data_IF_126842307993
#
_entry.id   IF_126842307993
#
_cell.length_a   1.000
_cell.length_b   1.000
_cell.length_c   1.000
_cell.angle_alpha   90.00
_cell.angle_beta   90.00
_cell.angle_gamma   90.00
#
_symmetry.space_group_name_H-M   'P 1'
#
loop_
_entity.id
_entity.type
_entity.pdbx_description
1 polymer ?
#
# COMPACT_ATOMS: atom_id res chain seq x y z
N UNK A 1 -27.59 -7.64 6.84
CA UNK A 1 -26.03 -6.62 6.70
C UNK A 1 -26.26 -6.44 5.59
N UNK A 2 -26.56 -5.00 5.31
CA UNK A 2 -26.48 -3.92 4.21
C UNK A 2 -24.80 -4.30 4.01
N UNK A 3 -24.56 -4.61 2.63
CA UNK A 3 -23.06 -5.30 2.22
C UNK A 3 -22.94 -3.72 1.47
N UNK A 4 -22.14 -2.56 2.51
CA UNK A 4 -21.87 -1.84 2.08
C UNK A 4 -20.81 -1.62 0.88
N UNK A 5 -20.67 -1.13 -0.06
CA UNK A 5 -19.37 -0.84 -1.11
C UNK A 5 -18.98 -0.04 -0.70
N UNK A 6 -17.49 -0.28 -1.66
CA UNK A 6 -16.70 1.35 -1.36
C UNK A 6 -15.83 1.32 -2.78
N UNK A 7 -16.37 2.41 -3.21
CA UNK A 7 -16.35 3.28 -5.22
C UNK A 7 -15.04 3.85 -4.82
N UNK A 8 -13.95 3.26 -6.00
CA UNK A 8 -12.84 3.56 -5.93
C UNK A 8 -12.46 4.52 -7.08
N UNK A 9 -11.90 5.20 -7.57
CA UNK A 9 -11.49 5.74 -8.94
C UNK A 9 -10.24 5.45 -8.94
N UNK A 10 -9.78 5.09 -9.92
CA UNK A 10 -8.97 4.08 -10.29
C UNK A 10 -8.49 2.55 -10.06
N UNK A 11 -7.25 2.11 -9.47
CA UNK A 11 -7.06 0.69 -9.02
C UNK A 11 -7.35 0.59 -8.07
N UNK A 12 -6.86 -0.55 -7.20
CA UNK A 12 -7.26 -1.33 -5.48
C UNK A 12 -5.98 -0.31 -4.88
N UNK A 13 -4.65 -0.29 -5.25
CA UNK A 13 -3.21 0.02 -5.32
C UNK A 13 -3.00 1.50 -5.20
N UNK A 14 -3.63 2.61 -6.15
CA UNK A 14 -2.92 3.55 -6.23
C UNK A 14 -4.75 4.62 -6.38
N UNK A 15 -5.59 3.84 -6.04
CA UNK A 15 -6.87 4.82 -6.54
C UNK A 15 -7.33 5.12 -5.62
N UNK A 16 -7.96 6.40 -5.56
CA UNK A 16 -8.62 7.21 -4.04
C UNK A 16 -10.20 6.81 -3.85
N UNK A 17 -10.90 7.05 -2.70
CA UNK A 17 -12.08 6.19 -2.29
C UNK A 17 -12.91 7.80 -2.93
N UNK A 18 -13.79 7.66 -3.75
CA UNK A 18 -14.84 8.08 -3.86
C UNK A 18 -16.36 7.94 -3.42
N UNK A 19 -17.45 8.83 -3.77
CA UNK A 19 -18.97 8.67 -3.16
C UNK A 19 -19.64 8.19 -4.31
N UNK A 20 -20.89 7.58 -3.98
CA UNK A 20 -21.39 6.80 -5.06
C UNK A 20 -21.72 7.87 -6.32
N UNK A 21 -22.09 8.59 -5.87
CA UNK A 21 -22.64 9.81 -6.65
C UNK A 21 -21.01 10.39 -7.29
N UNK A 22 -19.86 10.08 -6.90
CA UNK A 22 -18.71 10.90 -7.28
C UNK A 22 -18.31 11.06 -8.52
N UNK A 23 -17.49 11.77 -8.86
CA UNK A 23 -17.25 11.62 -10.28
C UNK A 23 -15.66 10.84 -10.34
N UNK A 24 -14.67 10.00 -11.48
CA UNK A 24 -14.05 10.13 -11.65
C UNK A 24 -12.35 11.10 -11.77
N UNK A 25 -11.22 10.76 -11.05
CA UNK A 25 -10.61 11.53 -11.22
C UNK A 25 -9.79 11.47 -12.44
N UNK A 26 -9.46 12.64 -12.70
CA UNK A 26 -9.11 13.06 -14.47
C UNK A 26 -8.49 11.99 -14.84
N UNK A 27 -7.43 11.53 -14.07
CA UNK A 27 -6.44 10.61 -15.29
C UNK A 27 -6.84 9.34 -14.93
N UNK A 28 -8.09 9.07 -14.30
CA UNK A 28 -8.39 7.60 -14.15
C UNK A 28 -9.41 7.09 -15.41
N UNK A 29 -9.29 5.80 -15.67
CA UNK A 29 -10.36 5.32 -16.78
C UNK A 29 -10.65 4.13 -16.39
N UNK A 30 -10.57 4.00 -15.07
CA UNK A 30 -11.85 2.63 -14.63
C UNK A 30 -12.04 3.05 -12.94
N UNK A 31 -13.52 2.54 -12.60
CA UNK A 31 -13.97 2.43 -11.12
C UNK A 31 -13.68 0.65 -10.35
N UNK A 32 -12.98 0.73 -9.48
CA UNK A 32 -13.23 -0.14 -8.55
C UNK A 32 -13.91 -0.48 -7.59
N UNK A 33 -14.85 -1.44 -7.53
CA UNK A 33 -15.69 -2.15 -6.62
C UNK A 33 -15.54 -2.85 -5.52
N UNK A 34 -14.73 -2.81 -4.20
CA UNK A 34 -14.93 -3.45 -3.25
C UNK A 34 -15.71 -3.55 -1.97
N UNK A 35 -15.84 -4.66 -1.35
CA UNK A 35 -16.36 -4.97 -0.34
C UNK A 35 -16.41 -3.68 1.09
N UNK A 36 -16.73 -3.07 1.46
CA UNK A 36 -16.23 -2.42 2.83
C UNK A 36 -16.09 -3.54 3.90
N UNK A 37 -14.99 -3.82 4.68
CA UNK A 37 -14.74 -4.37 5.45
C UNK A 37 -14.81 -3.98 6.70
N UNK A 38 -16.05 -4.73 7.67
CA UNK A 38 -16.40 -4.43 8.74
C UNK A 38 -16.57 -5.11 9.62
N UNK A 39 -16.03 -6.56 9.58
CA UNK A 39 -15.87 -7.84 10.35
C UNK A 39 -14.87 -7.56 11.01
N UNK A 40 -14.40 -7.21 12.87
CA UNK A 40 -13.69 -8.05 13.38
C UNK A 40 -13.56 -9.34 13.53
N UNK A 41 -12.62 -10.08 13.32
CA UNK A 41 -12.32 -11.43 13.85
C UNK A 41 -11.75 -11.52 15.35
N UNK A 42 -12.25 -11.47 15.72
CA UNK A 42 -12.07 -12.13 17.19
C UNK A 42 -10.56 -13.60 17.24
N UNK A 43 -9.56 -13.29 17.73
CA UNK A 43 -8.32 -13.77 17.15
C UNK A 43 -8.11 -14.50 16.55
N UNK A 44 -8.33 -13.50 15.04
CA UNK A 44 -8.00 -13.52 13.96
C UNK A 44 -6.47 -13.73 13.64
N UNK A 45 -5.55 -13.52 14.71
CA UNK A 45 -4.20 -14.02 14.46
C UNK A 45 -3.75 -14.64 14.72
N UNK A 46 -4.56 -15.74 16.07
CA UNK A 46 -3.96 -17.21 16.16
C UNK A 46 -4.86 -18.09 15.72
N UNK A 47 -5.80 -17.39 14.46
CA UNK A 47 -5.98 -18.80 13.34
C UNK A 47 -5.53 -19.36 12.49
N UNK A 48 -5.09 -20.70 11.92
CA UNK A 48 -4.33 -21.46 11.15
C UNK A 48 -4.26 -20.62 10.06
N UNK A 49 -5.29 -19.80 9.86
CA UNK A 49 -5.47 -18.96 8.12
C UNK A 49 -5.66 -19.59 7.15
N UNK A 50 -5.85 -20.55 6.77
CA UNK A 50 -6.23 -21.60 5.43
C UNK A 50 -6.57 -20.90 4.18
N UNK A 51 -7.48 -19.85 4.28
CA UNK A 51 -8.46 -19.27 2.97
C UNK A 51 -7.81 -17.54 3.75
N UNK A 52 -6.45 -17.53 3.96
CA UNK A 52 -6.08 -16.00 4.36
C UNK A 52 -5.37 -15.41 3.40
N UNK A 53 -5.39 -14.31 2.46
CA UNK A 53 -4.56 -14.11 1.65
C UNK A 53 -3.41 -13.33 2.78
N UNK A 54 -1.56 -13.59 2.46
CA UNK A 54 -0.59 -13.26 3.40
C UNK A 54 0.62 -13.41 2.49
N UNK A 55 0.96 -11.68 2.20
CA UNK A 55 2.15 -12.05 1.61
C UNK A 55 3.16 -12.63 2.21
N UNK A 56 3.56 -12.40 3.68
CA UNK A 56 4.88 -12.34 4.16
C UNK A 56 4.92 -13.87 4.94
N UNK A 57 3.75 -14.98 4.33
CA UNK A 57 3.55 -15.91 4.18
C UNK A 57 3.56 -16.74 5.98
N UNK A 58 3.13 -15.39 6.77
CA UNK A 58 3.08 -16.00 8.20
C UNK A 58 1.51 -17.20 8.65
N UNK A 59 0.69 -17.30 7.49
CA UNK A 59 -0.48 -17.85 8.00
C UNK A 59 -0.12 -19.51 7.02
N UNK A 60 -1.00 -20.74 7.34
CA UNK A 60 -0.78 -21.48 6.51
C UNK A 60 -1.20 -21.65 5.33
N UNK A 61 -1.87 -20.96 4.70
CA UNK A 61 -2.50 -20.50 3.32
C UNK A 61 -1.05 -20.30 2.50
N UNK A 62 0.30 -19.52 2.96
CA UNK A 62 0.92 -19.57 2.54
C UNK A 62 1.97 -21.06 2.14
N UNK A 63 2.21 -21.79 2.95
CA UNK A 63 2.78 -23.02 2.46
C UNK A 63 1.97 -23.60 1.59
N UNK A 64 0.20 -23.67 1.57
CA UNK A 64 -0.23 -24.37 0.85
C UNK A 64 -0.22 -24.09 -0.77
N UNK A 65 1.06 -23.21 -1.01
CA UNK A 65 0.85 -22.32 -1.94
C UNK A 65 1.39 -23.35 -3.38
N UNK A 66 1.88 -24.58 -2.77
CA UNK A 66 2.59 -25.74 -3.83
C UNK A 66 1.51 -26.80 -4.01
N UNK A 67 -0.12 -26.17 -3.72
CA UNK A 67 -1.08 -27.58 -3.91
C UNK A 67 -1.75 -26.00 -5.45
N UNK A 68 -1.53 -26.73 -6.27
CA UNK A 68 -2.42 -26.04 -8.00
C UNK A 68 -3.40 -25.58 -7.91
N UNK A 69 -4.06 -25.03 -7.10
CA UNK A 69 -5.06 -23.85 -6.82
C UNK A 69 -4.80 -22.65 -7.42
N UNK A 70 -5.87 -22.25 -8.42
CA UNK A 70 -6.09 -20.67 -8.44
C UNK A 70 -7.43 -20.45 -7.98
N UNK A 71 -6.28 -20.31 -6.32
CA UNK A 71 -7.33 -19.44 -5.40
C UNK A 71 -8.02 -17.89 -5.28
N UNK A 72 -8.78 -17.79 -5.78
CA UNK A 72 -9.41 -16.87 -5.44
C UNK A 72 -9.54 -16.08 -3.98
N UNK A 73 -9.07 -15.27 -3.65
CA UNK A 73 -9.11 -14.65 -2.36
C UNK A 73 -10.18 -13.63 -2.26
N UNK A 74 -11.06 -13.33 -1.39
CA UNK A 74 -12.01 -12.27 -1.45
C UNK A 74 -11.44 -10.83 -0.52
N UNK A 75 -10.87 -10.13 -1.21
CA UNK A 75 -10.37 -8.83 -0.94
C UNK A 75 -11.78 -8.01 -0.46
N UNK A 76 -11.29 -7.38 1.04
CA UNK A 76 -12.29 -6.41 1.58
C UNK A 76 -11.03 -5.19 1.72
N UNK A 77 -11.76 -3.91 2.27
CA UNK A 77 -11.12 -2.92 3.19
C UNK A 77 -10.16 -3.11 4.28
N UNK A 78 -10.66 -4.21 5.17
CA UNK A 78 -10.35 -4.27 6.33
C UNK A 78 -8.79 -4.56 6.36
N UNK A 79 -8.29 -3.43 7.12
CA UNK A 79 -6.72 -3.67 7.41
C UNK A 79 -6.23 -4.92 8.13
N UNK A 80 -5.74 -6.05 7.63
CA UNK A 80 -5.56 -7.11 8.33
C UNK A 80 -3.99 -6.51 9.63
N UNK A 81 -3.76 -5.96 10.30
CA UNK A 81 -2.87 -6.17 11.29
C UNK A 81 -3.31 -4.34 11.91
N UNK A 82 -2.33 -3.83 12.87
CA UNK A 82 -1.72 -2.46 13.17
C UNK A 82 -0.69 -2.19 12.15
N UNK A 83 -0.81 -0.65 12.58
CA UNK A 83 0.27 0.13 12.31
C UNK A 83 1.61 0.31 13.32
N UNK A 84 2.63 0.12 12.56
CA UNK A 84 4.07 0.00 13.45
C UNK A 84 4.93 0.52 13.39
N UNK A 85 6.22 1.01 13.55
CA UNK A 85 7.33 1.19 12.69
C UNK A 85 7.91 0.92 12.08
N UNK A 86 8.17 1.56 11.17
CA UNK A 86 9.17 1.28 9.76
C UNK A 86 10.20 0.35 9.81
N UNK A 87 10.32 -0.51 9.88
CA UNK A 87 11.48 -1.70 9.63
C UNK A 87 12.01 -1.89 8.56
N UNK A 88 13.19 -2.25 8.57
CA UNK A 88 14.37 -2.74 7.60
C UNK A 88 14.08 -3.81 7.14
N UNK A 89 13.60 -4.54 6.03
CA UNK A 89 13.04 -6.04 5.67
C UNK A 89 13.87 -6.41 4.63
N UNK A 90 14.29 -5.48 3.84
CA UNK A 90 14.70 -5.69 2.18
C UNK A 90 13.49 -6.45 0.95
N UNK A 91 12.46 -6.30 1.74
CA UNK A 91 11.25 -6.45 0.97
C UNK A 91 10.87 -5.64 -0.03
N UNK A 92 11.29 -4.19 0.30
CA UNK A 92 10.89 -3.14 -0.97
C UNK A 92 11.76 -3.44 -1.66
N UNK A 93 13.11 -3.58 -1.66
CA UNK A 93 14.13 -3.26 -3.05
C UNK A 93 13.37 -4.92 -3.73
N UNK A 94 12.94 -5.75 -3.89
CA UNK A 94 12.11 -6.86 -4.47
C UNK A 94 11.37 -6.46 -5.22
N UNK A 95 10.31 -5.76 -4.97
CA UNK A 95 9.43 -5.31 -5.70
C UNK A 95 9.20 -3.62 -6.00
N UNK A 96 10.40 -2.81 -6.15
CA UNK A 96 10.22 -1.74 -6.20
C UNK A 96 10.62 -1.52 -8.20
N UNK A 97 10.11 -1.08 -9.07
CA UNK A 97 10.56 -1.04 -10.00
C UNK A 97 11.98 -0.57 -10.35
N UNK A 98 12.45 0.56 -10.14
CA UNK A 98 13.72 1.40 -10.17
C UNK A 98 15.08 0.68 -9.11
N UNK A 99 15.60 1.07 -9.40
CA UNK A 99 17.24 0.52 -8.91
C UNK A 99 17.67 1.59 -7.91
N UNK A 100 17.04 2.27 -7.04
CA UNK A 100 17.10 3.45 -6.15
C UNK A 100 16.88 2.74 -4.70
N UNK A 101 17.14 3.22 -3.28
CA UNK A 101 17.34 2.80 -2.17
C UNK A 101 15.39 3.21 -1.51
N UNK A 102 14.46 2.56 -2.13
CA UNK A 102 13.33 2.83 -1.63
C UNK A 102 13.24 2.99 -0.20
N UNK A 103 13.42 2.45 0.75
CA UNK A 103 13.63 2.27 2.60
C UNK A 103 14.12 3.58 2.63
N UNK A 104 15.55 3.90 2.38
CA UNK A 104 16.39 5.55 2.65
C UNK A 104 15.50 6.09 2.16
N UNK A 105 15.59 6.36 1.17
CA UNK A 105 13.83 7.68 0.43
C UNK A 105 12.76 7.76 1.17
N UNK A 106 11.67 6.52 1.73
CA UNK A 106 10.43 6.93 2.64
C UNK A 106 11.24 7.43 4.27
N UNK A 107 12.34 6.81 4.33
CA UNK A 107 12.66 7.50 5.36
C UNK A 107 13.28 9.06 5.40
N UNK A 108 13.68 9.87 4.56
CA UNK A 108 14.22 10.66 4.35
C UNK A 108 13.20 11.36 4.27
N UNK A 109 12.19 11.32 3.33
CA UNK A 109 10.78 11.72 3.29
C UNK A 109 9.92 12.00 4.43
N UNK A 110 10.05 10.66 5.44
CA UNK A 110 9.35 11.62 6.61
C UNK A 110 9.78 11.98 8.10
N UNK A 111 11.09 12.33 7.85
CA UNK A 111 12.37 13.35 8.73
C UNK A 111 12.22 14.54 7.90
N UNK A 112 11.90 14.64 6.65
CA UNK A 112 11.98 15.97 5.95
C UNK A 112 13.37 16.60 5.27
N UNK A 113 14.25 15.32 5.61
CA UNK A 113 15.48 15.65 4.88
C UNK A 113 15.56 16.16 3.60
N UNK A 114 15.70 17.25 3.18
CA UNK A 114 15.94 17.57 2.11
C UNK A 114 16.93 17.24 1.58
N UNK A 115 17.86 17.57 1.55
CA UNK A 115 19.40 17.25 1.10
C UNK A 115 19.85 15.58 1.03
N UNK A 116 18.99 14.94 1.74
CA UNK A 116 19.30 13.42 1.40
C UNK A 116 18.51 13.38 0.59
N UNK A 117 17.01 13.36 0.43
CA UNK A 117 16.05 13.48 -0.50
C UNK A 117 16.39 13.50 -1.96
N UNK A 118 17.06 14.50 -2.10
CA UNK A 118 17.52 14.77 -3.46
C UNK A 118 18.86 13.62 -3.81
N UNK A 119 19.55 13.62 -3.32
CA UNK A 119 20.87 12.52 -2.68
C UNK A 119 20.19 10.71 -3.28
N UNK A 120 19.09 10.81 -2.77
CA UNK A 120 18.36 9.20 -3.00
C UNK A 120 17.02 9.57 -4.30
N UNK A 121 17.57 10.87 -4.67
CA UNK A 121 16.60 10.34 -6.48
C UNK A 121 15.39 11.00 -6.30
N UNK A 122 15.05 11.63 -5.04
CA UNK A 122 13.15 11.97 -5.10
C UNK A 122 12.46 12.72 -6.31
N UNK A 123 13.24 12.84 -7.16
CA UNK A 123 13.04 13.68 -8.43
C UNK A 123 12.68 12.41 -9.77
N UNK A 124 13.16 11.52 -9.52
CA UNK A 124 13.17 10.72 -10.17
C UNK A 124 12.01 9.48 -9.79
N UNK A 125 11.00 9.64 -8.78
CA UNK A 125 9.77 8.87 -8.32
C UNK A 125 8.59 9.35 -8.16
N UNK A 126 7.86 8.74 -8.60
CA UNK A 126 6.20 9.07 -8.09
C UNK A 126 6.12 8.58 -6.68
N UNK A 127 4.49 9.10 -6.26
CA UNK A 127 4.08 7.81 -4.81
C UNK A 127 3.17 6.91 -5.26
N UNK A 128 2.71 6.60 -7.03
CA UNK A 128 2.45 5.73 -7.43
C UNK A 128 3.36 4.59 -7.27
N UNK A 129 4.95 4.66 -7.95
CA UNK A 129 5.99 3.75 -7.97
C UNK A 129 5.91 2.78 -6.59
N UNK A 130 5.72 3.21 -5.39
CA UNK A 130 5.50 2.93 -4.07
C UNK A 130 4.32 2.07 -3.82
N UNK A 131 3.25 1.61 -4.56
CA UNK A 131 2.03 1.02 -4.63
C UNK A 131 2.28 -0.42 -4.22
N UNK A 132 3.07 -0.86 -4.46
CA UNK A 132 3.54 -2.44 -4.52
C UNK A 132 4.61 -2.70 -2.93
N UNK A 133 5.29 -1.27 -2.21
CA UNK A 133 5.61 -1.45 -1.41
C UNK A 133 4.69 -1.14 -0.08
N UNK A 134 3.81 -0.90 -0.31
CA UNK A 134 2.62 -0.44 0.44
C UNK A 134 2.22 -1.48 0.85
N UNK A 135 1.98 -2.57 -0.39
CA UNK A 135 1.20 -4.17 -0.37
C UNK A 135 2.11 -4.90 0.56
N UNK A 136 3.30 -5.05 -0.02
CA UNK A 136 4.16 -6.08 1.28
C UNK A 136 4.39 -5.26 2.44
N UNK A 137 4.21 -3.96 2.84
CA UNK A 137 4.52 -3.58 4.29
C UNK A 137 3.58 -3.96 5.44
N UNK A 138 4.77 -5.14 6.22
CA UNK A 138 4.21 -5.85 7.43
C UNK A 138 3.64 -4.43 8.26
N UNK A 139 4.25 -3.32 8.62
CA UNK A 139 4.03 -1.72 8.99
C UNK A 139 3.15 -1.28 8.87
N UNK A 140 1.93 -1.67 7.65
CA UNK A 140 1.52 -0.61 7.54
C UNK A 140 1.00 0.88 7.59
N UNK A 141 2.45 0.99 6.73
CA UNK A 141 2.89 2.80 6.86
C UNK A 141 2.30 3.07 5.62
N UNK A 142 1.51 4.23 5.27
CA UNK A 142 1.13 4.67 4.27
C UNK A 142 2.11 5.59 3.59
N UNK A 143 2.82 4.94 2.90
CA UNK A 143 4.12 5.11 2.38
C UNK A 143 3.73 6.41 1.08
N UNK A 144 2.70 5.83 -0.19
CA UNK A 144 2.48 6.77 -1.29
C UNK A 144 2.65 8.28 -0.37
N UNK A 145 1.58 8.26 1.01
CA UNK A 145 1.43 9.89 1.26
C UNK A 145 2.29 10.58 2.15
N UNK A 146 3.73 9.76 2.33
CA UNK A 146 5.27 10.37 3.02
C UNK A 146 5.54 11.06 1.79
N UNK A 147 5.50 10.24 0.40
CA UNK A 147 6.57 10.31 -0.58
C UNK A 147 5.66 11.50 -1.28
N UNK A 148 4.30 11.40 -0.92
CA UNK A 148 3.57 13.00 -1.77
C UNK A 148 4.11 14.25 -0.91
N UNK A 149 4.30 13.95 0.64
CA UNK A 149 4.58 15.05 1.78
C UNK A 149 5.80 15.89 1.46
N UNK A 150 7.06 14.27 0.95
CA UNK A 150 8.29 14.72 0.56
C UNK A 150 8.78 15.48 -0.82
N UNK A 151 7.59 14.84 -1.86
CA UNK A 151 7.88 16.10 -3.06
C UNK A 151 7.08 17.29 -2.89
N UNK A 152 5.99 17.25 -1.94
CA UNK A 152 5.44 18.86 -1.84
C UNK A 152 6.48 19.45 -1.35
N UNK A 153 7.11 19.09 -0.03
CA UNK A 153 7.98 19.61 0.68
C UNK A 153 9.63 20.23 -0.78
N UNK A 154 10.15 19.60 -1.42
CA UNK A 154 10.59 19.80 -2.45
C UNK A 154 10.35 21.02 -2.93
N UNK A 155 8.74 21.30 -3.63
CA UNK A 155 8.15 21.99 -4.98
C UNK A 155 8.08 23.47 -3.73
N UNK A 156 7.99 22.93 -2.53
CA UNK A 156 8.10 24.73 -1.65
C UNK A 156 9.26 24.98 -1.73
N UNK A 157 10.63 24.36 -1.56
CA UNK A 157 11.84 24.88 -1.11
C UNK A 157 12.54 25.28 -2.43
N UNK A 158 12.01 24.93 -3.80
CA UNK A 158 11.73 25.29 -5.48
C UNK A 158 11.20 26.84 -5.65
N UNK A 159 10.32 26.98 -4.71
CA UNK A 159 9.53 28.35 -4.70
C UNK A 159 8.19 28.37 -5.98
N UNK A 160 8.30 27.40 -5.76
CA UNK A 160 7.02 26.28 -6.88
C UNK A 160 5.78 26.33 -5.64
#
# INVERSE_FOLDING_TARGET
TSNTLRFISGNVLTGTKIERDGFLSYYDNQITVIREGKERRLFGWLAPGFNRFSVSRTFLSGFMKNCSCNKAYKVDTNLNGGERPLVFTGEFEKVFPMDIYPMQLIKACAIGDIDLMEQLGIYEVDPEDFALCELVDSSKTNIQAIIKQGLDLMRKEMGE
#
